data_IF_113654190266
#
_entry.id   IF_113654190266
#
_cell.length_a   1.000
_cell.length_b   1.000
_cell.length_c   1.000
_cell.angle_alpha   90.00
_cell.angle_beta   90.00
_cell.angle_gamma   90.00
#
_symmetry.space_group_name_H-M   'P 1'
#
loop_
_entity.id
_entity.type
_entity.pdbx_description
1 polymer ?
#
# COMPACT_ATOMS: atom_id res chain seq x y z
N UNK A 1 -30.74 8.46 -6.29
CA UNK A 1 -29.92 8.89 -4.96
C UNK A 1 -28.72 8.54 -5.05
N UNK A 2 -27.54 9.24 -4.95
CA UNK A 2 -26.46 9.16 -4.59
C UNK A 2 -25.61 8.30 -3.41
N UNK A 3 -25.04 7.13 -3.68
CA UNK A 3 -24.52 6.42 -2.77
C UNK A 3 -23.39 7.43 -2.09
N UNK A 4 -24.31 7.59 -0.76
CA UNK A 4 -22.60 9.16 -0.21
C UNK A 4 -21.47 7.95 -0.29
N UNK A 5 -20.16 8.93 0.36
CA UNK A 5 -18.69 8.41 0.23
C UNK A 5 -18.50 7.39 0.93
N UNK A 6 -17.79 6.34 0.65
CA UNK A 6 -17.26 5.15 1.22
C UNK A 6 -16.03 5.40 2.12
N UNK A 7 -15.95 4.62 3.27
CA UNK A 7 -14.47 4.76 3.87
C UNK A 7 -13.95 3.31 3.57
N UNK A 8 -12.47 4.12 2.86
CA UNK A 8 -11.99 2.87 2.48
C UNK A 8 -10.78 2.54 3.62
N UNK A 9 -10.59 0.98 4.33
CA UNK A 9 -9.84 0.41 5.46
C UNK A 9 -9.19 -0.59 5.06
N UNK A 10 -7.86 -1.05 5.60
CA UNK A 10 -7.07 -1.94 5.87
C UNK A 10 -7.39 -3.35 6.24
N UNK A 11 -7.32 -4.86 6.06
CA UNK A 11 -8.28 -5.49 6.56
C UNK A 11 -7.88 -5.34 7.98
N UNK A 12 -6.23 -5.30 8.18
CA UNK A 12 -5.82 -4.77 9.35
C UNK A 12 -5.95 -3.80 10.45
N UNK A 13 -6.78 -2.51 9.91
CA UNK A 13 -7.61 -1.78 10.55
C UNK A 13 -8.94 -2.24 11.17
N UNK A 14 -9.51 -3.17 9.89
CA UNK A 14 -10.75 -4.16 9.92
C UNK A 14 -10.63 -4.62 11.30
N UNK A 15 -9.44 -5.52 11.64
CA UNK A 15 -9.22 -6.10 12.75
C UNK A 15 -8.79 -5.16 13.61
N UNK A 16 -8.40 -4.02 14.00
CA UNK A 16 -7.83 -3.39 15.06
C UNK A 16 -9.77 -2.90 15.67
N UNK A 17 -10.28 -2.87 15.38
CA UNK A 17 -12.07 -2.28 15.12
C UNK A 17 -12.71 -3.38 15.40
N UNK A 18 -12.08 -4.53 16.08
CA UNK A 18 -12.79 -5.70 16.58
C UNK A 18 -13.76 -6.78 15.78
N UNK A 19 -13.65 -6.12 14.09
CA UNK A 19 -13.74 -6.93 12.94
C UNK A 19 -13.30 -7.66 12.31
N UNK A 20 -13.62 -8.69 11.63
CA UNK A 20 -12.96 -9.56 10.94
C UNK A 20 -13.56 -9.92 9.26
N UNK A 21 -12.42 -9.99 8.42
CA UNK A 21 -12.90 -9.93 7.28
C UNK A 21 -11.80 -11.48 6.63
N UNK A 22 -12.74 -12.11 6.02
CA UNK A 22 -12.56 -13.40 5.40
C UNK A 22 -11.24 -13.48 4.83
N UNK A 23 -10.62 -14.24 5.11
CA UNK A 23 -9.31 -14.53 4.84
C UNK A 23 -8.66 -14.65 3.29
N UNK A 24 -8.04 -13.16 3.11
CA UNK A 24 -7.77 -12.87 1.89
C UNK A 24 -7.95 -12.13 0.80
N UNK A 25 -8.82 -11.39 2.00
CA UNK A 25 -9.68 -10.01 1.87
C UNK A 25 -9.00 -8.88 2.01
N UNK A 26 -7.88 -7.88 1.06
CA UNK A 26 -7.28 -7.05 1.69
C UNK A 26 -8.06 -5.68 2.18
N UNK A 27 -8.62 -5.16 1.76
CA UNK A 27 -9.56 -3.83 2.05
C UNK A 27 -10.97 -4.21 2.46
N UNK A 28 -11.77 -3.48 3.66
CA UNK A 28 -13.03 -3.21 3.08
C UNK A 28 -13.64 -1.75 2.82
N UNK A 29 -14.67 -1.19 2.45
CA UNK A 29 -15.35 -0.30 2.04
C UNK A 29 -16.82 0.03 3.69
N UNK A 30 -16.71 0.89 4.15
CA UNK A 30 -17.85 1.25 4.77
C UNK A 30 -18.51 2.50 4.30
N UNK A 31 -20.01 1.92 3.84
CA UNK A 31 -20.49 3.58 3.50
C UNK A 31 -21.17 4.49 5.02
N UNK A 32 -20.68 5.97 4.31
CA UNK A 32 -20.70 7.13 5.41
C UNK A 32 -22.19 7.19 5.42
N UNK A 33 -22.74 7.88 5.99
CA UNK A 33 -23.49 8.80 5.82
C UNK A 33 -23.40 10.48 6.94
N UNK A 34 -24.47 11.20 6.99
CA UNK A 34 -23.68 12.65 7.18
C UNK A 34 -23.40 12.84 8.93
N UNK A 35 -23.80 11.65 9.25
CA UNK A 35 -24.11 11.29 10.98
C UNK A 35 -22.72 10.66 11.65
N UNK A 36 -21.82 9.91 10.17
CA UNK A 36 -20.42 9.35 10.94
C UNK A 36 -19.36 10.30 10.01
N UNK A 37 -19.49 11.56 10.02
CA UNK A 37 -18.41 12.04 9.52
C UNK A 37 -17.50 12.30 10.51
N UNK A 38 -17.97 12.67 11.96
CA UNK A 38 -16.85 13.39 12.85
C UNK A 38 -16.25 11.93 13.14
N UNK A 39 -16.99 10.99 13.19
CA UNK A 39 -16.31 9.32 13.09
C UNK A 39 -15.32 9.42 12.14
N UNK A 40 -15.04 9.70 11.19
CA UNK A 40 -14.17 9.21 9.79
C UNK A 40 -12.75 8.65 10.58
N UNK A 41 -12.53 10.00 11.34
CA UNK A 41 -10.73 9.80 11.79
C UNK A 41 -10.57 8.72 12.81
N UNK A 42 -11.59 8.79 13.57
CA UNK A 42 -11.44 7.78 14.85
C UNK A 42 -11.68 6.30 14.34
N UNK A 43 -12.50 5.75 12.71
CA UNK A 43 -12.52 5.02 12.29
C UNK A 43 -11.38 4.35 11.43
N UNK A 44 -10.79 5.62 11.16
CA UNK A 44 -9.75 5.34 10.19
C UNK A 44 -8.40 4.96 11.08
N UNK A 45 -8.01 5.51 11.74
CA UNK A 45 -6.51 5.52 12.90
C UNK A 45 -6.99 5.35 14.54
N UNK A 46 -8.28 6.09 14.69
CA UNK A 46 -8.35 6.23 16.06
C UNK A 46 -8.48 4.99 16.95
N UNK A 47 -8.53 4.71 18.07
CA UNK A 47 -8.72 3.68 18.99
C UNK A 47 -10.13 3.18 19.46
N UNK A 48 -10.93 3.59 18.54
CA UNK A 48 -12.20 3.17 18.81
C UNK A 48 -12.64 2.19 18.49
N UNK A 49 -14.11 1.39 18.57
CA UNK A 49 -14.21 0.14 18.23
C UNK A 49 -15.69 0.66 17.49
N UNK A 50 -15.87 -0.38 16.57
CA UNK A 50 -17.52 -0.05 15.79
C UNK A 50 -17.94 -1.08 16.90
N UNK A 51 -19.36 -0.17 17.06
CA UNK A 51 -20.53 -0.70 17.75
C UNK A 51 -21.54 -1.46 16.77
N UNK A 52 -22.26 -2.24 17.27
CA UNK A 52 -23.90 -2.82 15.96
C UNK A 52 -24.57 -1.69 16.33
N UNK A 53 -24.46 -0.84 17.16
CA UNK A 53 -25.71 0.48 17.24
C UNK A 53 -24.69 1.65 16.35
N UNK A 54 -24.01 1.68 15.47
CA UNK A 54 -23.62 2.87 14.95
C UNK A 54 -24.21 2.92 13.42
N UNK A 55 -24.59 1.36 12.87
CA UNK A 55 -25.40 1.13 12.11
C UNK A 55 -24.30 1.23 10.24
N UNK A 56 -23.22 0.93 10.86
CA UNK A 56 -22.39 1.15 9.91
C UNK A 56 -21.79 -0.45 9.51
N UNK A 57 -21.89 -0.63 8.06
CA UNK A 57 -21.92 -1.95 7.67
C UNK A 57 -20.51 -1.96 6.60
N UNK A 58 -19.91 -3.18 6.73
CA UNK A 58 -18.85 -3.34 6.49
C UNK A 58 -18.77 -4.32 5.54
N UNK A 59 -18.47 -3.78 4.02
CA UNK A 59 -18.42 -4.46 2.68
C UNK A 59 -16.97 -4.59 2.23
N UNK A 60 -16.35 -6.26 2.40
CA UNK A 60 -15.30 -6.61 2.07
C UNK A 60 -15.02 -6.58 0.75
N UNK A 61 -13.82 -6.22 0.17
CA UNK A 61 -13.60 -5.66 -1.16
C UNK A 61 -12.05 -7.00 -1.21
N UNK A 62 -12.08 -7.39 -2.72
CA UNK A 62 -11.15 -7.65 -3.38
C UNK A 62 -10.28 -7.61 -3.55
N UNK A 63 -9.05 -8.57 -4.11
CA UNK A 63 -8.00 -8.06 -4.32
C UNK A 63 -8.37 -7.36 -5.91
N UNK A 64 -7.73 -6.35 -5.91
CA UNK A 64 -7.25 -5.86 -7.47
C UNK A 64 -8.64 -4.97 -7.53
N UNK A 65 -9.61 -4.91 -6.31
CA UNK A 65 -10.89 -4.08 -6.52
C UNK A 65 -9.86 -2.06 -6.04
N UNK A 66 -10.60 -1.26 -6.74
CA UNK A 66 -10.63 0.01 -6.80
C UNK A 66 -10.25 0.26 -5.13
N UNK A 67 -10.99 -0.16 -4.35
CA UNK A 67 -10.45 0.08 -2.35
C UNK A 67 -8.77 -0.79 -2.14
N UNK A 68 -8.69 -1.77 -2.89
CA UNK A 68 -7.39 -2.44 -2.25
C UNK A 68 -6.09 -1.46 -3.37
N UNK A 69 -6.54 -1.03 -4.52
CA UNK A 69 -5.57 0.18 -5.12
C UNK A 69 -5.53 1.36 -4.43
N UNK A 70 -6.10 1.63 -3.90
CA UNK A 70 -6.70 2.83 -2.90
C UNK A 70 -5.52 2.59 -2.34
N UNK A 71 -5.66 1.63 -1.02
CA UNK A 71 -5.04 1.23 0.02
C UNK A 71 -3.65 1.08 -0.25
N UNK A 72 -3.26 0.39 -1.31
CA UNK A 72 -1.58 0.03 -1.63
C UNK A 72 -1.30 1.30 -2.41
N UNK A 73 -1.70 2.44 -3.32
CA UNK A 73 -1.40 3.29 -3.39
C UNK A 73 -1.19 4.38 -2.30
N UNK A 74 -1.69 4.75 -1.39
CA UNK A 74 -1.49 5.25 -0.07
C UNK A 74 -0.09 4.79 0.71
N UNK A 75 -0.32 3.54 0.82
CA UNK A 75 0.98 2.71 1.32
C UNK A 75 2.49 2.75 0.29
N UNK A 76 2.40 2.47 -0.40
CA UNK A 76 3.33 2.91 -1.37
C UNK A 76 3.82 4.55 -1.01
N UNK A 77 2.65 5.71 -0.66
CA UNK A 77 2.90 7.01 -0.51
C UNK A 77 3.30 7.17 0.18
N UNK A 78 3.87 6.24 1.50
CA UNK A 78 4.20 5.90 2.80
C UNK A 78 3.17 7.11 3.92
N UNK A 79 1.87 6.98 3.42
CA UNK A 79 0.64 7.86 4.10
C UNK A 79 -0.31 6.67 4.79
N UNK A 80 -0.93 7.02 5.92
CA UNK A 80 -1.96 6.51 6.25
C UNK A 80 -2.83 5.32 5.18
N UNK A 81 -2.87 4.03 4.95
CA UNK A 81 -3.70 3.47 4.29
C UNK A 81 -5.06 3.52 4.43
N UNK A 82 -5.82 4.73 4.39
CA UNK A 82 -7.66 4.77 4.87
C UNK A 82 -7.85 5.64 3.68
N UNK A 83 -8.65 5.93 3.07
CA UNK A 83 -9.31 6.76 2.11
C UNK A 83 -10.76 6.89 1.87
N UNK A 84 -11.06 8.22 1.96
CA UNK A 84 -12.70 8.14 1.53
C UNK A 84 -12.83 8.15 -0.10
N UNK A 85 -13.88 7.54 -0.64
CA UNK A 85 -14.21 7.17 -2.05
C UNK A 85 -15.02 7.78 -2.37
N UNK A 86 -15.25 8.73 -3.50
CA UNK A 86 -16.63 8.46 -3.81
C UNK A 86 -17.21 8.13 -5.53
N UNK A 87 -17.92 7.43 -6.14
CA UNK A 87 -18.50 7.32 -7.25
C UNK A 87 -18.96 8.77 -7.92
N UNK A 88 -18.07 8.74 -9.00
CA UNK A 88 -18.41 9.88 -9.94
C UNK A 88 -19.78 9.31 -10.87
N UNK A 89 -20.94 10.23 -11.13
CA UNK A 89 -21.85 10.22 -12.25
C UNK A 89 -21.75 9.78 -13.77
N UNK A 90 -20.30 9.91 -13.74
CA UNK A 90 -19.70 10.15 -15.21
C UNK A 90 -19.52 8.86 -15.66
N UNK A 91 -19.79 8.13 -17.29
CA UNK A 91 -19.49 6.83 -17.81
C UNK A 91 -18.94 7.33 -19.08
N UNK A 92 -18.92 8.26 -19.59
CA UNK A 92 -18.23 8.58 -20.39
C UNK A 92 -16.79 9.45 -20.41
N UNK A 93 -15.75 8.34 -20.92
CA UNK A 93 -14.40 8.44 -20.75
C UNK A 93 -14.18 10.36 -20.92
N UNK A 94 -14.49 11.38 -21.76
CA UNK A 94 -14.24 12.55 -22.30
C UNK A 94 -14.59 13.66 -21.12
N UNK A 95 -15.64 12.96 -20.75
CA UNK A 95 -16.51 13.67 -20.02
C UNK A 95 -15.94 13.86 -18.26
N UNK A 96 -15.18 12.55 -18.07
CA UNK A 96 -14.25 12.37 -16.83
C UNK A 96 -12.95 13.09 -16.80
N UNK A 97 -12.56 12.98 -18.46
CA UNK A 97 -10.89 13.77 -18.48
C UNK A 97 -11.35 15.19 -18.52
N UNK A 98 -12.51 15.89 -18.46
CA UNK A 98 -12.93 17.39 -18.98
C UNK A 98 -13.04 17.30 -17.23
N UNK A 99 -13.32 16.52 -16.56
CA UNK A 99 -13.52 17.51 -15.34
C UNK A 99 -12.76 16.95 -14.30
N UNK A 100 -11.79 15.98 -14.49
CA UNK A 100 -10.33 16.18 -13.88
C UNK A 100 -9.40 17.09 -14.53
N UNK A 101 -9.45 17.50 -15.60
CA UNK A 101 -8.53 18.59 -16.38
C UNK A 101 -9.28 19.91 -15.06
N UNK A 102 -10.70 20.32 -15.07
CA UNK A 102 -11.19 21.63 -15.01
C UNK A 102 -11.19 21.62 -12.66
N UNK A 103 -11.26 20.43 -12.89
CA UNK A 103 -10.94 20.54 -11.21
C UNK A 103 -9.25 20.00 -10.53
N UNK A 104 -8.38 19.87 -11.35
CA UNK A 104 -6.91 19.70 -11.71
C UNK A 104 -6.84 18.02 -10.48
N UNK A 105 -7.70 17.21 -10.66
CA UNK A 105 -7.35 15.95 -10.37
C UNK A 105 -6.78 15.00 -11.40
N UNK A 106 -5.56 13.99 -10.59
CA UNK A 106 -5.11 13.21 -11.51
C UNK A 106 -5.89 11.91 -11.09
N UNK A 107 -5.85 11.48 -12.58
CA UNK A 107 -6.30 9.95 -13.04
C UNK A 107 -5.49 9.03 -13.15
N UNK A 108 -5.48 8.21 -12.59
CA UNK A 108 -4.45 6.83 -12.59
C UNK A 108 -5.47 6.04 -12.83
N UNK A 109 -5.33 4.67 -13.68
CA UNK A 109 -5.71 3.67 -14.11
C UNK A 109 -5.09 2.55 -13.44
N UNK A 110 -6.03 1.50 -12.82
CA UNK A 110 -5.78 0.18 -11.97
C UNK A 110 -4.33 -0.65 -12.89
N UNK A 111 -3.96 -0.85 -13.79
CA UNK A 111 -2.89 -1.17 -14.59
C UNK A 111 -1.07 -0.01 -14.12
N UNK A 112 -1.79 0.73 -13.93
CA UNK A 112 -0.52 1.91 -13.73
C UNK A 112 0.00 1.92 -12.14
N UNK A 113 -0.91 1.40 -11.32
CA UNK A 113 -0.90 1.05 -9.98
C UNK A 113 0.02 -0.60 -10.00
N UNK A 114 -0.34 -1.46 -10.96
CA UNK A 114 0.02 -2.72 -10.64
C UNK A 114 1.25 -2.78 -11.14
N UNK A 115 1.42 -2.03 -12.37
CA UNK A 115 3.07 -1.84 -13.18
C UNK A 115 4.13 -1.07 -12.29
N UNK A 116 3.35 -0.21 -11.69
CA UNK A 116 4.83 0.28 -10.32
C UNK A 116 5.17 -0.65 -9.52
N UNK A 117 4.65 -1.40 -9.12
CA UNK A 117 5.30 -2.49 -8.31
C UNK A 117 6.59 -3.70 -8.81
N UNK A 118 6.23 -3.49 -9.95
CA UNK A 118 7.04 -4.85 -10.80
C UNK A 118 8.21 -3.19 -11.43
N UNK A 119 8.16 -2.28 -11.81
CA UNK A 119 9.04 -1.36 -12.09
C UNK A 119 9.60 -1.17 -10.54
N UNK A 120 9.19 -0.54 -9.35
CA UNK A 120 10.08 -0.20 -8.17
C UNK A 120 10.81 -1.37 -7.65
N UNK A 121 10.82 -2.25 -8.10
CA UNK A 121 12.01 -3.24 -7.76
C UNK A 121 13.00 -3.12 -9.08
N UNK A 122 12.98 -2.81 -10.03
CA UNK A 122 13.66 -3.17 -11.48
C UNK A 122 14.28 -1.43 -10.91
N UNK A 123 14.07 -0.25 -10.44
CA UNK A 123 14.45 1.18 -10.52
C UNK A 123 15.69 1.15 -9.32
N UNK A 124 16.13 -0.04 -8.23
CA UNK A 124 16.91 0.08 -7.73
C UNK A 124 18.22 0.10 -7.80
N UNK A 125 19.08 1.33 -7.49
CA UNK A 125 20.78 1.47 -7.64
C UNK A 125 21.56 1.21 -6.60
N UNK A 126 22.34 0.61 -6.85
CA UNK A 126 23.33 0.60 -5.76
C UNK A 126 23.90 1.84 -5.32
N UNK A 127 23.17 2.34 -4.37
CA UNK A 127 23.81 3.80 -3.31
C UNK A 127 25.41 3.70 -2.82
N UNK A 128 25.89 2.00 -2.27
CA UNK A 128 26.83 2.55 -1.35
C UNK A 128 27.18 0.85 -1.16
N UNK A 129 28.80 0.67 -0.89
CA UNK A 129 29.47 -0.70 -0.88
C UNK A 129 30.27 -0.28 0.01
N UNK A 130 30.46 -1.08 0.91
CA UNK A 130 31.67 -1.46 1.83
C UNK A 130 31.94 -2.78 2.54
N UNK A 131 33.24 -2.91 2.64
CA UNK A 131 34.06 -4.37 2.98
C UNK A 131 33.58 -4.03 4.93
N UNK A 132 33.05 -5.20 5.06
CA UNK A 132 32.33 -5.17 6.49
C UNK A 132 32.90 -6.51 7.55
N UNK A 133 33.81 -6.64 7.56
CA UNK A 133 34.71 -7.86 8.41
C UNK A 133 33.71 -8.37 9.27
N UNK A 134 33.28 -9.62 9.21
CA UNK A 134 32.19 -10.35 10.19
C UNK A 134 33.18 -11.60 10.93
N UNK A 135 32.74 -11.73 12.11
CA UNK A 135 33.33 -12.75 12.95
C UNK A 135 33.74 -13.93 12.29
N UNK A 136 32.79 -14.40 11.23
CA UNK A 136 32.42 -15.45 10.56
C UNK A 136 33.02 -15.38 8.79
N UNK A 137 33.25 -14.09 8.61
CA UNK A 137 33.61 -14.26 6.93
C UNK A 137 34.10 -12.93 7.09
N UNK A 138 35.65 -13.28 7.35
CA UNK A 138 36.49 -11.49 6.70
C UNK A 138 36.35 -10.71 5.46
N UNK A 139 35.82 -11.37 5.08
CA UNK A 139 35.58 -10.98 3.32
C UNK A 139 34.18 -10.45 2.88
N UNK A 140 33.18 -10.26 3.64
CA UNK A 140 32.01 -9.75 3.48
C UNK A 140 32.04 -8.33 3.15
N UNK A 141 30.91 -8.36 2.17
CA UNK A 141 30.68 -7.17 1.29
C UNK A 141 29.18 -6.34 1.89
N UNK A 142 28.90 -5.38 2.37
CA UNK A 142 27.51 -5.04 2.55
C UNK A 142 26.90 -3.98 1.30
N UNK A 143 26.04 -4.15 0.57
CA UNK A 143 25.91 -3.63 -0.41
C UNK A 143 24.62 -2.85 -0.14
N UNK A 144 24.48 -1.34 -0.17
CA UNK A 144 23.00 -0.77 -0.36
C UNK A 144 22.31 -0.35 -1.36
N UNK A 145 20.75 -0.88 -1.38
CA UNK A 145 20.31 -0.47 -2.48
C UNK A 145 19.53 0.71 -2.53
N UNK A 146 19.34 1.96 -2.93
CA UNK A 146 18.10 2.88 -2.91
C UNK A 146 17.08 2.77 -3.90
N UNK A 147 15.86 2.52 -3.81
CA UNK A 147 14.84 2.93 -4.69
C UNK A 147 15.02 4.50 -5.36
N UNK A 148 15.07 4.69 -6.34
CA UNK A 148 14.91 5.94 -6.79
C UNK A 148 13.77 6.40 -6.51
N UNK A 149 12.51 6.04 -6.75
CA UNK A 149 11.13 6.69 -6.71
C UNK A 149 10.72 5.92 -5.07
N UNK A 150 10.25 6.52 -4.22
CA UNK A 150 9.15 6.25 -2.71
C UNK A 150 9.61 5.03 -2.03
N UNK A 151 10.52 4.58 -2.64
CA UNK A 151 11.26 3.13 -2.29
C UNK A 151 11.76 3.22 -0.29
N UNK A 152 11.87 1.57 0.09
CA UNK A 152 12.44 1.72 1.10
C UNK A 152 13.94 1.41 0.77
N UNK A 153 14.83 1.27 1.62
CA UNK A 153 16.35 1.24 1.36
C UNK A 153 16.36 -0.05 1.57
N UNK A 154 17.47 -1.28 0.71
CA UNK A 154 17.53 -2.66 0.75
C UNK A 154 18.97 -3.05 0.98
N UNK A 155 19.26 -3.71 1.62
CA UNK A 155 20.95 -4.30 1.78
C UNK A 155 21.15 -5.48 1.30
N UNK A 156 22.24 -6.27 0.90
CA UNK A 156 22.44 -7.69 0.78
C UNK A 156 24.03 -7.58 1.09
N UNK A 157 23.71 -8.48 2.07
CA UNK A 157 25.34 -9.16 2.81
C UNK A 157 25.87 -10.16 1.78
N UNK A 158 26.99 -9.69 1.26
CA UNK A 158 27.72 -10.68 -0.10
C UNK A 158 28.56 -11.23 0.73
N UNK A 159 28.82 -12.58 0.91
CA UNK A 159 29.96 -13.41 1.69
C UNK A 159 30.73 -14.48 0.63
N UNK A 160 31.82 -13.93 0.76
CA UNK A 160 32.62 -14.58 0.00
C UNK A 160 32.66 -14.50 -1.58
N UNK A 161 33.01 -14.87 -2.80
CA UNK A 161 32.73 -14.60 -4.63
C UNK A 161 31.53 -15.20 -4.47
N UNK A 162 30.63 -14.94 -4.12
CA UNK A 162 29.05 -15.33 -4.69
C UNK A 162 28.49 -15.08 -6.00
N UNK A 163 29.50 -13.77 -7.05
CA UNK A 163 29.57 -13.35 -8.38
C UNK A 163 30.29 -14.76 -9.28
N UNK A 164 30.71 -15.58 -8.87
CA UNK A 164 31.76 -16.45 -9.87
C UNK A 164 30.99 -17.90 -9.59
N UNK A 165 29.69 -18.27 -8.69
CA UNK A 165 29.04 -19.11 -8.59
C UNK A 165 27.38 -19.38 -9.56
N UNK A 166 27.22 -20.04 -10.33
CA UNK A 166 26.12 -20.20 -11.33
C UNK A 166 24.58 -20.34 -10.50
N UNK A 167 24.81 -20.58 -9.36
CA UNK A 167 23.81 -20.71 -7.94
C UNK A 167 24.35 -20.17 -7.15
N UNK A 168 24.24 -19.02 -6.53
CA UNK A 168 24.84 -18.18 -5.73
C UNK A 168 23.28 -18.90 -4.37
N UNK A 169 23.86 -19.16 -3.53
CA UNK A 169 22.53 -19.68 -1.53
C UNK A 169 22.04 -17.89 -1.58
N UNK A 170 21.35 -17.97 -1.65
CA UNK A 170 20.57 -16.56 -0.92
C UNK A 170 19.70 -16.82 -0.02
N UNK A 171 19.48 -15.91 0.97
CA UNK A 171 18.85 -15.75 2.31
C UNK A 171 18.04 -14.45 1.94
N UNK A 172 16.76 -14.33 2.12
CA UNK A 172 16.15 -13.75 2.47
C UNK A 172 15.77 -12.91 3.97
N UNK A 173 16.19 -11.95 4.51
CA UNK A 173 15.62 -11.49 5.68
C UNK A 173 14.89 -10.69 5.65
N UNK A 174 13.55 -10.13 6.86
CA UNK A 174 13.17 -8.85 7.15
C UNK A 174 14.08 -7.91 8.23
N UNK A 175 14.04 -6.27 8.01
CA UNK A 175 14.52 -5.27 7.89
C UNK A 175 15.06 -5.58 9.81
N UNK A 176 14.06 -6.40 10.24
CA UNK A 176 14.45 -6.50 11.80
C UNK A 176 15.89 -6.81 12.07
N UNK A 177 16.95 -6.56 12.60
CA UNK A 177 18.19 -7.22 13.20
C UNK A 177 18.27 -6.78 14.24
#
# INVERSE_FOLDING_TARGET
AGSGPLLVLTANRVKSLQRSLRQGWPAATVALTARHYEKVFDLAFGQTYLDDDDGLSLVAERRGSLADHATRLLRNAKLLPAALMARLPFRDIVVQDRFAQEHNILVLEARDLESYHHQAGAMMRIAARAQVPLAVAEDAEVVMFRAEIGGEDHFAVLIGKGTEVEAPLVRLHSQCI
#
